data_IF_116745317712
#
_entry.id   IF_116745317712
#
_cell.length_a   1.000
_cell.length_b   1.000
_cell.length_c   1.000
_cell.angle_alpha   90.00
_cell.angle_beta   90.00
_cell.angle_gamma   90.00
#
_symmetry.space_group_name_H-M   'P 1'
#
loop_
_entity.id
_entity.type
_entity.pdbx_description
1 polymer ?
#
# COMPACT_ATOMS: atom_id res chain seq x y z
N UNK A 1 26.19 -68.65 8.45
CA UNK A 1 25.03 -69.34 9.22
C UNK A 1 25.02 -68.04 10.09
N UNK A 2 23.42 -67.75 10.15
CA UNK A 2 22.83 -66.44 10.52
C UNK A 2 23.18 -65.99 11.55
N UNK A 3 23.38 -64.59 11.97
CA UNK A 3 22.19 -63.58 13.04
C UNK A 3 22.95 -62.82 13.53
N UNK A 4 22.09 -61.67 13.82
CA UNK A 4 22.50 -60.55 15.00
C UNK A 4 22.50 -59.02 14.66
N UNK A 5 22.04 -58.59 14.03
CA UNK A 5 21.00 -57.33 14.63
C UNK A 5 21.34 -56.14 15.42
N UNK A 6 21.35 -54.79 15.13
CA UNK A 6 20.91 -53.70 15.59
C UNK A 6 22.59 -53.18 16.03
N UNK A 7 23.24 -52.18 15.75
CA UNK A 7 24.04 -51.28 16.49
C UNK A 7 23.82 -50.03 15.53
N UNK A 8 22.65 -49.48 16.22
CA UNK A 8 22.74 -48.07 16.84
C UNK A 8 22.48 -47.27 15.41
N UNK A 9 21.71 -46.77 15.09
CA UNK A 9 20.86 -45.41 13.84
C UNK A 9 20.81 -44.35 15.02
N UNK A 10 22.10 -43.71 15.78
CA UNK A 10 21.85 -43.11 16.36
C UNK A 10 23.79 -42.33 16.22
N UNK A 11 24.06 -41.76 15.48
CA UNK A 11 25.01 -40.67 15.53
C UNK A 11 25.11 -39.89 13.94
N UNK A 12 23.59 -39.03 13.37
CA UNK A 12 23.65 -37.99 12.49
C UNK A 12 22.54 -37.01 13.21
N UNK A 13 22.78 -36.57 14.25
CA UNK A 13 21.57 -35.84 14.67
C UNK A 13 22.59 -34.55 15.26
N UNK A 14 23.83 -34.17 14.88
CA UNK A 14 24.32 -33.04 15.06
C UNK A 14 25.29 -32.26 13.83
N UNK A 15 24.67 -31.51 13.11
CA UNK A 15 25.12 -30.06 11.83
C UNK A 15 24.13 -29.74 11.14
N UNK A 16 23.16 -29.26 11.78
CA UNK A 16 21.80 -28.43 11.52
C UNK A 16 21.62 -26.62 11.99
N UNK A 17 22.49 -26.54 12.34
CA UNK A 17 22.73 -24.91 13.05
C UNK A 17 23.62 -24.23 12.34
N UNK A 18 23.01 -23.40 11.94
CA UNK A 18 24.07 -22.09 11.94
C UNK A 18 24.05 -21.38 10.20
N UNK A 19 22.69 -21.82 9.47
CA UNK A 19 22.53 -21.23 8.54
C UNK A 19 20.86 -20.02 9.21
N UNK A 20 21.47 -19.88 10.10
CA UNK A 20 20.68 -18.43 10.32
C UNK A 20 21.36 -17.68 10.01
N UNK A 21 20.96 -17.45 8.54
CA UNK A 21 21.53 -15.99 7.55
C UNK A 21 20.75 -15.15 8.20
N UNK A 22 21.89 -14.14 8.52
CA UNK A 22 21.34 -12.50 8.38
C UNK A 22 20.56 -12.00 7.73
N UNK A 23 19.48 -12.33 7.54
CA UNK A 23 18.26 -11.32 6.96
C UNK A 23 18.72 -10.10 7.36
N UNK A 24 19.10 -9.29 7.54
CA UNK A 24 18.98 -8.16 7.41
C UNK A 24 17.67 -7.70 6.93
N UNK A 25 16.77 -7.77 7.68
CA UNK A 25 15.51 -7.17 7.39
C UNK A 25 15.56 -5.85 6.81
N UNK A 26 15.20 -5.86 5.91
CA UNK A 26 15.15 -4.49 4.91
C UNK A 26 14.31 -3.87 5.81
N UNK A 27 14.31 -2.67 6.38
CA UNK A 27 13.49 -1.85 7.32
C UNK A 27 12.54 -1.27 6.26
N UNK A 28 11.11 -2.61 5.70
CA UNK A 28 10.18 -1.78 5.59
C UNK A 28 9.43 -0.44 6.06
N UNK A 29 8.17 -0.12 6.31
CA UNK A 29 7.65 1.26 6.63
C UNK A 29 7.12 0.85 7.83
N UNK A 30 7.26 1.92 9.00
CA UNK A 30 7.00 1.96 10.18
C UNK A 30 5.43 3.04 10.47
N UNK A 31 4.78 2.52 11.05
CA UNK A 31 3.45 3.28 11.04
C UNK A 31 3.02 3.55 12.39
N UNK A 32 2.39 4.19 13.16
CA UNK A 32 1.66 4.46 14.16
C UNK A 32 0.40 4.96 14.02
N UNK A 33 -0.32 4.19 14.66
CA UNK A 33 -2.26 3.57 14.84
C UNK A 33 -1.79 4.02 16.74
N UNK A 34 -3.10 5.17 16.54
CA UNK A 34 -3.59 5.27 17.73
C UNK A 34 -4.86 4.06 17.98
N UNK A 35 -4.89 3.50 19.27
CA UNK A 35 -6.07 2.76 19.72
C UNK A 35 -6.68 3.18 20.75
N UNK A 36 -8.16 3.31 21.23
CA UNK A 36 -8.99 3.72 21.87
C UNK A 36 -9.73 2.87 22.32
N UNK A 37 -10.37 3.16 23.49
CA UNK A 37 -10.79 2.09 24.60
C UNK A 37 -10.45 0.94 25.68
N UNK A 38 -11.09 -0.28 24.98
CA UNK A 38 -10.56 -1.57 25.96
C UNK A 38 -9.13 -1.71 25.76
N UNK A 39 -8.31 -2.01 26.49
CA UNK A 39 -6.65 -2.24 26.71
C UNK A 39 -6.58 -3.98 25.82
N UNK A 40 -5.37 -3.69 24.85
CA UNK A 40 -5.08 -4.60 24.25
C UNK A 40 -4.52 -5.92 24.88
N UNK A 41 -4.78 -7.09 24.43
CA UNK A 41 -3.81 -8.35 24.50
C UNK A 41 -2.74 -8.65 24.21
N UNK A 42 -2.06 -9.78 24.43
CA UNK A 42 -0.98 -10.51 23.35
C UNK A 42 -1.27 -11.16 22.65
N UNK A 43 -3.05 -12.20 22.81
CA UNK A 43 -3.21 -12.64 21.69
C UNK A 43 -4.02 -11.82 20.42
N UNK A 44 -4.79 -10.31 20.89
CA UNK A 44 -4.56 -9.21 19.21
C UNK A 44 -2.96 -8.93 18.97
N UNK A 45 -2.01 -8.76 19.67
CA UNK A 45 -1.00 -8.42 18.78
C UNK A 45 -0.92 -9.68 17.86
N UNK A 46 -1.36 -11.01 18.42
CA UNK A 46 -0.20 -11.61 17.54
C UNK A 46 -1.38 -12.48 16.56
N UNK A 47 -2.70 -11.65 16.68
CA UNK A 47 -3.86 -11.89 15.29
C UNK A 47 -2.88 -10.89 14.88
N UNK A 48 -2.90 -9.25 14.77
CA UNK A 48 -2.03 -8.26 14.02
C UNK A 48 -0.85 -8.87 13.21
N UNK A 49 -0.22 -9.40 13.86
CA UNK A 49 1.42 -10.03 13.38
C UNK A 49 1.04 -11.34 12.38
N UNK A 50 -0.06 -11.71 12.41
CA UNK A 50 -1.02 -13.21 11.43
C UNK A 50 -1.18 -12.48 9.75
N UNK A 51 -1.23 -10.96 9.85
CA UNK A 51 -2.08 -10.59 8.75
C UNK A 51 -0.95 -10.56 7.51
N UNK A 52 -1.39 -10.64 6.48
CA UNK A 52 -0.73 -10.78 5.50
C UNK A 52 0.19 -9.20 5.23
N UNK A 53 1.52 -9.04 5.03
CA UNK A 53 2.16 -8.11 4.88
C UNK A 53 2.65 -7.21 5.74
N UNK A 54 2.34 -7.60 7.36
CA UNK A 54 2.63 -7.35 8.57
C UNK A 54 4.17 -8.14 8.43
N UNK A 55 5.13 -7.33 8.76
CA UNK A 55 6.16 -7.86 9.24
C UNK A 55 6.75 -7.84 10.37
N UNK A 56 6.16 -7.15 11.66
CA UNK A 56 6.06 -6.74 13.15
C UNK A 56 4.80 -6.37 13.72
N UNK A 57 4.53 -6.46 14.80
CA UNK A 57 3.74 -5.20 15.14
C UNK A 57 4.12 -4.98 17.09
N UNK A 58 4.10 -3.97 17.21
CA UNK A 58 4.42 -3.86 18.92
C UNK A 58 3.19 -3.11 19.42
N UNK A 59 2.86 -2.90 20.65
CA UNK A 59 1.84 -2.03 21.74
C UNK A 59 3.10 -0.93 22.31
N UNK A 60 2.68 0.24 22.18
CA UNK A 60 2.83 0.99 23.41
C UNK A 60 1.69 1.91 24.06
N UNK A 61 1.70 1.14 25.14
CA UNK A 61 0.24 1.88 25.77
C UNK A 61 -0.84 1.70 24.80
N UNK A 62 -1.08 2.65 24.01
CA UNK A 62 -2.21 2.66 23.30
C UNK A 62 -1.99 3.32 22.02
N UNK A 63 -0.50 2.70 21.56
CA UNK A 63 -0.19 2.75 20.61
C UNK A 63 0.09 1.60 19.96
N UNK A 64 -0.34 1.63 18.21
CA UNK A 64 -0.08 -0.13 17.58
C UNK A 64 1.41 0.35 16.66
N UNK A 65 2.72 0.01 16.72
CA UNK A 65 3.55 0.17 15.90
C UNK A 65 3.25 -1.06 14.46
N UNK A 66 3.39 -0.80 13.67
CA UNK A 66 2.81 -2.07 12.23
C UNK A 66 4.18 -1.31 11.53
N UNK A 67 5.01 -2.92 11.29
CA UNK A 67 5.78 -2.77 10.23
C UNK A 67 5.80 -3.62 9.11
N UNK A 68 5.55 -2.81 8.16
CA UNK A 68 4.59 -3.72 6.48
C UNK A 68 6.20 -4.36 6.16
N UNK A 69 5.74 -5.78 5.51
CA UNK A 69 7.26 -5.89 4.37
C UNK A 69 7.36 -5.62 3.17
N UNK A 70 8.34 -5.07 2.85
CA UNK A 70 8.54 -4.43 1.96
C UNK A 70 8.08 -4.84 0.25
N UNK A 71 7.77 -3.75 0.05
CA UNK A 71 6.62 -4.21 -1.33
C UNK A 71 4.83 -4.62 -1.03
N UNK A 72 4.80 -4.74 -0.08
CA UNK A 72 3.66 -5.68 0.77
C UNK A 72 3.13 -4.22 1.00
N UNK A 73 1.18 -4.75 0.65
CA UNK A 73 0.53 -3.78 1.15
C UNK A 73 -0.51 -3.88 2.50
N UNK A 74 -0.48 -3.33 3.58
CA UNK A 74 -1.16 -3.27 4.78
C UNK A 74 -2.77 -2.05 4.66
N UNK A 75 -3.93 -2.94 4.69
CA UNK A 75 -5.12 -1.55 4.82
C UNK A 75 -4.92 -1.53 6.34
N UNK A 76 -5.39 0.39 6.38
CA UNK A 76 -5.57 0.27 7.48
C UNK A 76 -7.22 -0.09 8.14
N UNK A 77 -8.07 -0.19 7.31
CA UNK A 77 -8.96 -1.13 7.52
C UNK A 77 -9.46 -2.77 7.58
N UNK A 78 -8.15 -3.34 7.17
CA UNK A 78 -8.15 -4.54 7.31
C UNK A 78 -7.29 -5.04 9.25
N UNK A 79 -6.87 -3.79 9.63
CA UNK A 79 -5.97 -3.66 10.91
C UNK A 79 -7.49 -3.17 11.61
N UNK A 80 -8.51 -2.47 11.49
CA UNK A 80 -9.26 -2.14 12.02
C UNK A 80 -10.70 -3.30 12.20
N UNK A 81 -10.72 -4.37 11.36
CA UNK A 81 -11.54 -5.68 11.49
C UNK A 81 -10.57 -6.69 12.10
N UNK A 82 -9.63 -6.86 12.52
CA UNK A 82 -9.18 -7.95 13.08
C UNK A 82 -8.99 -6.99 14.85
N UNK A 83 -9.07 -6.24 14.93
CA UNK A 83 -8.90 -5.20 15.94
C UNK A 83 -10.02 -5.66 16.56
N UNK A 84 -11.42 -5.55 15.58
CA UNK A 84 -12.62 -5.52 15.77
C UNK A 84 -13.22 -6.93 16.38
N UNK A 85 -12.50 -7.80 15.87
CA UNK A 85 -12.97 -9.22 16.18
C UNK A 85 -12.33 -9.77 17.51
N UNK A 86 -10.65 -9.47 17.30
CA UNK A 86 -10.20 -10.29 18.95
C UNK A 86 -10.01 -8.95 20.42
N UNK A 87 -10.74 -7.53 19.99
CA UNK A 87 -10.67 -6.82 21.07
C UNK A 87 -12.11 -5.60 20.55
N UNK A 88 -13.26 -6.82 20.75
CA UNK A 88 -14.67 -5.66 20.84
C UNK A 88 -14.76 -4.09 21.19
N UNK A 89 -14.19 -3.97 22.02
CA UNK A 89 -14.13 -2.59 22.74
C UNK A 89 -12.92 -1.67 22.32
N UNK A 90 -12.16 -2.43 21.68
CA UNK A 90 -10.98 -1.26 21.34
C UNK A 90 -11.32 -0.95 19.67
N UNK A 91 -11.12 0.25 19.40
CA UNK A 91 -11.33 1.41 18.47
C UNK A 91 -10.01 1.61 18.01
N UNK A 92 -9.52 1.71 16.23
CA UNK A 92 -8.44 2.27 15.53
C UNK A 92 -9.06 3.31 15.81
N UNK A 93 -8.19 4.65 15.92
CA UNK A 93 -8.11 5.99 15.90
C UNK A 93 -7.85 6.18 14.19
N UNK A 94 -8.74 5.86 13.34
CA UNK A 94 -8.27 5.90 12.01
C UNK A 94 -7.87 7.67 11.35
N UNK A 95 -8.54 8.87 12.22
CA UNK A 95 -8.04 10.08 12.03
C UNK A 95 -6.68 10.66 12.72
N UNK A 96 -6.15 9.43 13.64
CA UNK A 96 -4.96 10.32 14.16
C UNK A 96 -3.58 9.46 13.01
N UNK A 97 -4.29 8.72 12.20
CA UNK A 97 -3.07 8.46 11.80
C UNK A 97 -2.16 9.33 11.17
N UNK A 98 -1.03 9.15 10.93
CA UNK A 98 0.09 10.66 10.37
C UNK A 98 0.11 10.30 8.83
N UNK A 99 0.16 11.42 8.11
CA UNK A 99 0.30 11.59 6.56
C UNK A 99 1.68 11.62 6.01
N UNK A 100 2.30 10.31 6.05
CA UNK A 100 3.92 10.28 5.47
C UNK A 100 4.19 9.43 4.23
N UNK A 101 5.39 9.61 3.72
CA UNK A 101 5.74 8.94 2.64
C UNK A 101 4.95 7.67 1.87
N UNK A 102 4.36 6.54 3.04
CA UNK A 102 4.23 5.34 2.89
C UNK A 102 2.53 5.37 3.05
N UNK A 103 2.23 6.49 3.35
CA UNK A 103 0.62 6.29 3.80
C UNK A 103 -0.40 7.01 2.24
N UNK A 104 -0.69 5.89 1.50
CA UNK A 104 -1.30 6.02 0.26
C UNK A 104 -2.96 5.64 0.42
N UNK A 105 -3.89 7.01 -0.02
CA UNK A 105 -5.00 7.16 -0.29
C UNK A 105 -5.68 6.38 -0.87
N UNK A 106 -7.07 5.59 -0.88
CA UNK A 106 -7.85 5.33 -2.19
C UNK A 106 -8.80 5.54 -1.84
N UNK A 107 -9.44 5.52 -2.80
CA UNK A 107 -10.96 6.37 -3.39
C UNK A 107 -11.37 5.15 -4.18
N UNK A 108 -12.92 5.75 -4.01
CA UNK A 108 -13.53 5.15 -5.25
C UNK A 108 -13.92 6.80 -6.10
N UNK A 109 -13.13 6.36 -7.79
CA UNK A 109 -13.56 7.52 -8.77
C UNK A 109 -14.04 6.82 -9.74
N UNK A 110 -15.04 5.77 -9.48
CA UNK A 110 -15.80 5.23 -10.88
C UNK A 110 -15.52 4.79 -11.63
N UNK A 111 -16.13 5.42 -12.66
CA UNK A 111 -15.93 5.39 -14.23
C UNK A 111 -15.13 6.54 -15.02
N UNK A 112 -14.85 7.58 -14.23
CA UNK A 112 -14.22 8.78 -14.47
C UNK A 112 -13.42 9.16 -13.82
N UNK A 113 -12.03 9.72 -14.09
CA UNK A 113 -10.89 9.61 -13.24
C UNK A 113 -10.51 11.08 -12.91
N UNK A 114 -10.99 12.02 -13.88
CA UNK A 114 -10.78 13.26 -13.52
C UNK A 114 -11.84 14.25 -12.85
N UNK A 115 -13.37 13.03 -12.97
CA UNK A 115 -14.70 13.65 -12.31
C UNK A 115 -14.01 13.68 -10.84
N UNK A 116 -13.63 12.63 -9.88
CA UNK A 116 -12.42 12.22 -8.96
C UNK A 116 -11.20 13.31 -8.53
N UNK A 117 -10.73 13.13 -9.56
CA UNK A 117 -9.35 13.34 -9.42
C UNK A 117 -9.34 14.95 -9.68
N UNK A 118 -10.09 16.09 -10.05
CA UNK A 118 -10.28 17.63 -10.09
C UNK A 118 -10.75 18.15 -8.90
N UNK A 119 -11.98 17.58 -8.20
CA UNK A 119 -12.71 17.83 -7.04
C UNK A 119 -11.68 17.70 -5.77
N UNK A 120 -10.68 15.94 -5.77
CA UNK A 120 -10.03 15.92 -5.04
C UNK A 120 -8.77 17.13 -4.97
N UNK A 121 -8.38 17.34 -5.66
CA UNK A 121 -6.98 18.35 -5.81
C UNK A 121 -7.96 19.45 -5.70
N UNK A 122 -8.66 20.03 -6.04
CA UNK A 122 -8.79 21.55 -5.16
C UNK A 122 -9.60 21.01 -3.84
N UNK A 123 -10.20 20.16 -3.28
CA UNK A 123 -9.92 20.14 -1.94
C UNK A 123 -8.40 19.79 -0.63
N UNK A 124 -7.63 19.19 -1.79
CA UNK A 124 -6.65 19.03 -0.99
C UNK A 124 -5.38 20.46 -1.33
N UNK A 125 -5.74 21.66 -2.39
CA UNK A 125 -5.33 22.72 -2.13
C UNK A 125 -5.56 23.77 -1.21
N UNK A 126 -6.69 23.59 -0.47
CA UNK A 126 -7.02 24.19 0.61
C UNK A 126 -6.66 23.72 1.63
N UNK A 127 -5.79 22.90 1.89
CA UNK A 127 -4.89 22.12 3.25
C UNK A 127 -3.64 23.39 2.87
N UNK A 128 -3.53 23.88 4.30
CA UNK A 128 -2.28 24.64 4.31
C UNK A 128 -1.11 23.93 4.43
N UNK A 129 -1.22 22.58 5.08
CA UNK A 129 -0.22 21.70 5.46
C UNK A 129 -0.04 20.88 4.13
N UNK A 130 -0.80 20.75 3.06
CA UNK A 130 -0.79 19.69 1.44
C UNK A 130 0.27 20.64 0.97
N UNK A 131 1.82 20.20 0.50
CA UNK A 131 2.85 20.66 -0.35
C UNK A 131 2.49 20.52 -1.29
N UNK A 132 2.17 18.51 -1.85
CA UNK A 132 2.19 18.39 -2.95
C UNK A 132 0.82 17.16 -2.93
N UNK A 133 0.73 16.53 -3.84
CA UNK A 133 -0.13 15.06 -3.54
C UNK A 133 0.13 14.56 -5.23
N UNK A 134 0.15 13.16 -5.65
CA UNK A 134 0.25 12.82 -6.58
C UNK A 134 -0.40 11.47 -7.15
N UNK A 135 -1.06 10.94 -8.10
CA UNK A 135 -2.07 10.09 -8.29
C UNK A 135 -0.89 8.53 -8.61
N UNK A 136 -0.78 7.76 -7.69
CA UNK A 136 -0.02 6.49 -7.83
C UNK A 136 -0.45 5.04 -8.35
N UNK A 137 -1.54 5.59 -8.54
CA UNK A 137 -2.49 4.22 -9.51
C UNK A 137 -4.05 4.59 -9.59
N UNK A 138 -4.05 3.88 -10.94
CA UNK A 138 -5.73 3.66 -11.04
C UNK A 138 -6.38 2.64 -11.71
N UNK A 139 -6.67 2.06 -10.85
CA UNK A 139 -7.14 0.54 -11.49
C UNK A 139 -8.35 -0.43 -11.59
N UNK A 140 -8.99 -1.25 -12.21
CA UNK A 140 -9.46 -1.95 -12.31
C UNK A 140 -10.79 -2.01 -11.12
N UNK A 141 -12.33 -1.30 -11.85
CA UNK A 141 -12.80 -0.66 -10.95
C UNK A 141 -13.25 0.71 -10.82
N UNK A 142 -12.03 1.36 -10.89
CA UNK A 142 -12.25 2.67 -10.96
C UNK A 142 -11.71 2.95 -9.56
N UNK A 143 -10.84 2.42 -8.85
CA UNK A 143 -10.14 2.73 -7.99
C UNK A 143 -8.94 3.42 -7.94
N UNK A 144 -9.18 4.78 -7.32
CA UNK A 144 -7.72 5.82 -7.50
C UNK A 144 -6.86 5.81 -6.02
N UNK A 145 -5.78 5.79 -6.50
CA UNK A 145 -4.72 5.64 -5.27
C UNK A 145 -4.08 7.15 -5.43
N UNK A 146 -3.48 7.35 -4.31
CA UNK A 146 -2.69 8.86 -4.42
C UNK A 146 -2.15 9.23 -3.21
N UNK A 147 -0.96 9.57 -3.48
CA UNK A 147 0.34 9.82 -2.11
C UNK A 147 -0.72 11.49 -1.64
N UNK A 148 -0.28 12.36 -0.77
CA UNK A 148 0.12 13.15 0.01
C UNK A 148 1.39 13.94 0.59
N UNK A 149 1.92 14.61 0.05
CA UNK A 149 3.15 15.50 0.58
C UNK A 149 2.56 16.24 1.55
N UNK A 150 2.79 16.10 2.90
CA UNK A 150 2.41 17.13 4.17
C UNK A 150 3.82 17.82 4.52
N UNK A 151 3.32 19.25 4.93
CA UNK A 151 4.44 19.71 5.85
C UNK A 151 4.40 19.37 7.25
N UNK A 152 4.68 19.24 7.88
CA UNK A 152 4.96 18.97 9.52
C UNK A 152 4.26 17.49 9.85
N UNK A 153 3.72 17.59 10.87
CA UNK A 153 2.85 16.43 11.70
C UNK A 153 1.47 16.11 11.52
N UNK A 154 1.43 15.83 10.37
CA UNK A 154 -0.15 16.58 10.03
C UNK A 154 -1.21 14.63 9.77
N UNK A 155 -2.29 14.90 10.13
CA UNK A 155 -2.93 13.57 10.32
C UNK A 155 -4.41 13.17 9.40
N UNK A 156 -4.80 12.41 9.05
CA UNK A 156 -5.95 11.95 8.30
C UNK A 156 -7.31 12.91 8.82
N UNK A 157 -7.16 12.91 9.53
CA UNK A 157 -8.17 14.03 10.76
C UNK A 157 -8.01 15.56 10.09
N UNK A 158 -7.11 15.97 9.58
CA UNK A 158 -6.70 17.20 9.44
C UNK A 158 -7.29 17.67 7.73
N UNK A 159 -7.62 16.32 7.31
CA UNK A 159 -8.29 16.46 5.95
C UNK A 159 -9.60 16.22 5.59
N UNK A 160 -10.59 16.67 6.91
CA UNK A 160 -11.58 16.53 6.76
C UNK A 160 -12.21 15.25 7.71
N UNK A 161 -12.09 14.13 7.79
CA UNK A 161 -12.00 13.24 8.57
C UNK A 161 -11.95 12.07 7.42
N UNK A 162 -12.29 10.68 8.39
CA UNK A 162 -11.86 9.62 6.79
C UNK A 162 -13.14 8.87 6.14
N UNK A 163 -14.42 9.98 6.47
CA UNK A 163 -15.40 9.16 5.16
C UNK A 163 -15.25 9.84 3.78
N UNK A 164 -13.75 10.56 3.63
CA UNK A 164 -13.58 10.73 2.24
C UNK A 164 -12.93 9.71 1.66
N UNK A 165 -12.20 8.76 2.24
CA UNK A 165 -11.29 8.30 1.61
C UNK A 165 -12.23 6.12 1.70
N UNK A 166 -12.21 5.59 0.88
CA UNK A 166 -12.63 4.43 1.34
C UNK A 166 -11.54 3.66 2.13
N UNK A 167 -10.28 3.46 2.11
CA UNK A 167 -8.92 2.94 2.29
C UNK A 167 -8.01 4.09 2.71
N UNK A 168 -6.70 3.27 3.72
CA UNK A 168 -5.66 3.91 3.64
C UNK A 168 -4.64 2.82 3.82
N UNK A 169 -3.75 3.10 2.96
CA UNK A 169 -3.01 1.83 2.17
C UNK A 169 -1.57 1.68 3.03
N UNK A 170 -0.63 1.32 3.76
CA UNK A 170 0.24 0.93 4.07
C UNK A 170 1.27 0.72 3.41
N UNK A 171 2.43 0.94 2.76
CA UNK A 171 3.07 0.37 1.66
C UNK A 171 4.50 1.25 1.36
N UNK A 172 5.61 0.88 1.30
CA UNK A 172 6.84 1.21 0.46
C UNK A 172 6.81 1.38 -1.21
N UNK A 173 5.76 0.14 -2.01
CA UNK A 173 5.61 -0.29 -3.15
C UNK A 173 5.85 1.11 -4.23
N UNK A 174 5.06 2.45 -3.47
CA UNK A 174 5.28 3.09 -4.64
C UNK A 174 6.32 4.43 -4.63
N UNK A 175 7.64 4.11 -3.53
CA UNK A 175 8.59 4.75 -3.07
C UNK A 175 9.50 4.35 -4.44
N UNK A 176 10.07 6.51 -4.82
CA UNK A 176 10.45 6.33 -6.34
C UNK A 176 10.08 6.42 -7.42
N UNK A 177 8.72 6.27 -7.46
CA UNK A 177 7.43 5.87 -8.82
C UNK A 177 7.50 7.57 -8.88
N UNK A 178 7.96 7.61 -10.24
CA UNK A 178 7.09 8.76 -10.75
C UNK A 178 5.59 8.90 -10.49
N UNK A 179 4.85 9.97 -10.02
CA UNK A 179 3.32 10.35 -10.62
C UNK A 179 3.25 9.30 -11.84
N UNK A 180 1.56 9.15 -11.67
CA UNK A 180 1.44 8.27 -13.04
C UNK A 180 0.77 9.70 -13.88
N UNK A 181 1.30 9.83 -15.17
CA UNK A 181 0.73 10.39 -16.00
C UNK A 181 -0.05 10.17 -16.74
N UNK A 182 -1.61 10.83 -15.83
CA UNK A 182 -3.00 10.52 -16.75
C UNK A 182 -3.45 11.66 -17.50
N UNK A 183 -2.82 12.64 -17.57
CA UNK A 183 -3.15 13.83 -18.14
C UNK A 183 -2.60 13.87 -20.14
N UNK A 184 -3.22 13.15 -20.95
CA UNK A 184 -2.90 13.37 -21.87
C UNK A 184 -3.78 14.22 -22.68
N UNK A 185 -3.16 15.53 -23.21
CA UNK A 185 -3.75 16.81 -23.96
C UNK A 185 -5.01 15.60 -24.76
N UNK A 186 -5.06 14.21 -25.40
CA UNK A 186 -5.35 14.27 -26.66
C UNK A 186 -6.54 13.19 -25.74
N UNK A 187 -6.58 12.42 -24.50
CA UNK A 187 -7.07 11.41 -23.78
C UNK A 187 -6.12 9.98 -24.30
N UNK A 188 -5.11 10.03 -24.47
CA UNK A 188 -4.23 9.52 -24.67
C UNK A 188 -3.86 8.50 -26.27
N UNK A 189 -5.17 9.37 -26.75
CA UNK A 189 -4.76 8.69 -28.80
C UNK A 189 -4.14 10.52 -29.61
N UNK A 190 -3.19 10.09 -29.79
CA UNK A 190 -2.59 10.76 -31.09
C UNK A 190 -2.80 10.63 -32.16
N UNK A 191 -3.82 10.78 -33.25
CA UNK A 191 -3.93 10.40 -34.33
C UNK A 191 -2.09 10.47 -35.28
N UNK A 192 -1.70 9.51 -36.01
CA UNK A 192 -0.76 9.46 -36.86
C UNK A 192 -1.45 8.81 -38.07
N UNK A 193 -1.15 9.37 -39.60
CA UNK A 193 -0.98 8.96 -40.65
C UNK A 193 0.01 7.81 -41.03
N UNK A 194 0.85 7.55 -40.32
CA UNK A 194 1.95 6.73 -40.32
C UNK A 194 2.23 5.42 -39.08
N UNK A 195 2.08 4.39 -39.71
CA UNK A 195 2.03 3.27 -38.50
C UNK A 195 2.96 3.32 -37.68
N UNK A 196 4.15 3.15 -39.11
CA UNK A 196 5.77 2.71 -38.55
C UNK A 196 6.24 4.37 -37.16
N UNK A 197 6.07 5.45 -37.35
CA UNK A 197 5.69 6.55 -36.59
C UNK A 197 5.06 6.51 -35.65
N UNK A 198 3.58 5.80 -35.50
CA UNK A 198 2.90 5.56 -34.22
C UNK A 198 3.61 4.98 -33.26
N UNK A 199 4.43 3.64 -33.58
CA UNK A 199 4.80 2.45 -33.17
C UNK A 199 5.82 2.76 -32.64
N UNK A 200 7.07 4.05 -33.04
CA UNK A 200 8.36 3.84 -32.66
C UNK A 200 7.75 5.48 -31.67
N UNK A 201 6.88 5.68 -31.76
CA UNK A 201 6.27 7.47 -30.57
C UNK A 201 5.92 6.00 -29.28
N UNK A 202 4.83 5.71 -29.95
CA UNK A 202 4.47 4.34 -28.65
C UNK A 202 5.44 3.88 -27.54
N UNK A 203 6.36 3.33 -28.32
CA UNK A 203 7.74 2.55 -27.74
C UNK A 203 8.20 3.89 -27.03
N UNK A 204 8.74 4.61 -27.49
CA UNK A 204 9.52 5.53 -26.64
C UNK A 204 8.80 6.26 -25.64
N UNK A 205 7.47 6.57 -25.80
CA UNK A 205 6.44 7.08 -24.92
C UNK A 205 5.76 6.65 -23.92
N UNK A 206 6.31 5.15 -24.11
CA UNK A 206 5.40 4.13 -23.14
C UNK A 206 4.07 3.83 -23.28
N UNK A 207 3.53 4.54 -24.36
CA UNK A 207 1.83 5.26 -24.57
C UNK A 207 1.07 3.72 -25.14
N UNK A 208 0.30 2.99 -24.80
CA UNK A 208 -0.38 2.02 -25.51
C UNK A 208 -0.73 2.08 -27.05
N UNK A 209 -0.69 1.12 -28.00
CA UNK A 209 -1.38 1.50 -29.17
C UNK A 209 -2.37 0.57 -29.83
N UNK A 210 -2.97 2.13 -30.15
CA UNK A 210 -4.59 1.83 -30.48
C UNK A 210 -4.28 2.07 -32.06
N UNK A 211 -4.35 0.73 -32.95
CA UNK A 211 -4.62 0.71 -34.60
C UNK A 211 -5.72 0.74 -34.83
N UNK A 212 -6.33 1.91 -35.33
CA UNK A 212 -7.86 1.50 -35.87
C UNK A 212 -7.73 1.42 -37.23
N UNK A 213 -8.37 0.07 -37.93
CA UNK A 213 -8.13 -0.11 -39.44
C UNK A 213 -8.61 1.53 -40.11
N UNK A 214 -8.02 1.95 -40.79
CA UNK A 214 -8.23 3.08 -42.24
C UNK A 214 -9.13 2.26 -42.90
N UNK A 215 -10.33 2.58 -42.67
CA UNK A 215 -11.46 2.11 -43.98
C UNK A 215 -10.84 2.00 -45.07
N UNK A 216 -10.40 1.16 -46.54
CA UNK A 216 -9.51 1.24 -47.49
C UNK A 216 -9.96 2.29 -48.32
N UNK A 217 -8.73 2.71 -48.65
CA UNK A 217 -8.68 3.60 -49.73
C UNK A 217 -8.59 2.90 -51.08
#
# INVERSE_FOLDING_TARGET
MVDGTIRGIMLNFLFATLLAGSLSAIPGPAIELLITGAPLDDHVLAAIEQMPGIAAASFDGNELSVKVTPGAEVSVRDVAAVLAEHAPGAHLERDGVAIGAHTIFQMNAGVCFFCAEEPLGQTLARRPFVSDWSVVDYRAKGRLRFRIDADGEATIGDLGGTDAFEDVVLTDRYDGLEALDLYWATGGVEWRSDEATARQEATRSRKPLMLFPTAGT
#
